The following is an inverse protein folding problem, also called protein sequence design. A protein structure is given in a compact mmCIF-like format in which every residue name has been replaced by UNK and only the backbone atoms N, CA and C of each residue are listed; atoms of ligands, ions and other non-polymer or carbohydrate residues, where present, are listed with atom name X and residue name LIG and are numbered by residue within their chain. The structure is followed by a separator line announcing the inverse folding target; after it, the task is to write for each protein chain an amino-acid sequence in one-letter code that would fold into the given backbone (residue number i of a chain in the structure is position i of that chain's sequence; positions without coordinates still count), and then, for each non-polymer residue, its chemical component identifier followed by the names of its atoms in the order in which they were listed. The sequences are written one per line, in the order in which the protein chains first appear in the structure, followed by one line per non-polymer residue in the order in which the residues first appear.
data_IF_192316637933
#
_entry.id   IF_192316637933
#
_cell.length_a   1.000
_cell.length_b   1.000
_cell.length_c   1.000
_cell.angle_alpha   90.00
_cell.angle_beta   90.00
_cell.angle_gamma   90.00
#
_symmetry.space_group_name_H-M   'P 1'
#
loop_
_entity.id
_entity.type
_entity.pdbx_description
1 polymer ?
#
# COMPACT_ATOMS: atom_id res chain seq x y z
N UNK A 1 -27.44 -68.90 -7.08
CA UNK A 1 -27.02 -67.80 -6.63
C UNK A 1 -25.45 -66.85 -7.52
N UNK A 2 -25.44 -66.13 -8.27
CA UNK A 2 -24.43 -65.73 -8.45
C UNK A 2 -24.08 -63.86 -8.04
N UNK A 3 -23.83 -64.26 -6.82
CA UNK A 3 -23.97 -62.36 -6.49
C UNK A 3 -22.60 -61.85 -5.55
N UNK A 4 -21.96 -63.24 -5.44
CA UNK A 4 -20.57 -62.56 -4.75
C UNK A 4 -19.15 -62.08 -5.53
N UNK A 5 -19.22 -62.71 -6.64
CA UNK A 5 -18.22 -62.58 -7.84
C UNK A 5 -18.52 -60.26 -8.07
N UNK A 6 -19.69 -60.27 -8.31
CA UNK A 6 -20.21 -59.67 -9.03
C UNK A 6 -20.24 -57.99 -7.72
N UNK A 7 -20.04 -58.52 -6.74
CA UNK A 7 -19.97 -57.11 -5.52
C UNK A 7 -18.57 -57.04 -4.89
N UNK A 8 -17.70 -57.89 -5.02
CA UNK A 8 -16.06 -58.14 -4.78
C UNK A 8 -15.60 -57.29 -6.07
N UNK A 9 -16.26 -57.56 -7.22
CA UNK A 9 -15.63 -56.88 -8.51
C UNK A 9 -16.05 -55.13 -8.39
N UNK A 10 -16.85 -54.54 -8.27
CA UNK A 10 -17.56 -53.61 -7.40
C UNK A 10 -16.38 -52.73 -6.61
N UNK A 11 -16.68 -53.49 -5.41
CA UNK A 11 -15.40 -52.79 -4.20
C UNK A 11 -13.93 -52.68 -4.70
N UNK A 12 -13.82 -53.62 -5.65
CA UNK A 12 -12.85 -53.25 -5.67
C UNK A 12 -12.47 -52.43 -6.79
N UNK A 13 -12.90 -52.07 -7.28
CA UNK A 13 -13.25 -51.08 -8.56
C UNK A 13 -13.29 -49.50 -7.42
N UNK A 14 -14.29 -49.59 -6.69
CA UNK A 14 -14.46 -48.84 -4.99
C UNK A 14 -13.47 -48.06 -5.10
N UNK A 15 -12.54 -49.58 -4.46
CA UNK A 15 -11.14 -48.81 -3.69
C UNK A 15 -10.17 -48.74 -4.33
N UNK A 16 -9.95 -48.67 -6.00
CA UNK A 16 -8.74 -48.69 -6.66
C UNK A 16 -9.33 -47.22 -6.68
N UNK A 17 -10.53 -46.49 -7.09
CA UNK A 17 -10.54 -45.08 -7.64
C UNK A 17 -10.34 -44.12 -5.68
N UNK A 18 -11.10 -45.06 -4.78
CA UNK A 18 -10.60 -44.03 -3.46
C UNK A 18 -8.86 -44.06 -3.54
N UNK A 19 -8.14 -44.71 -3.75
CA UNK A 19 -7.23 -44.87 -3.88
C UNK A 19 -6.05 -44.20 -4.52
N UNK A 20 -6.28 -43.84 -5.56
CA UNK A 20 -5.93 -42.69 -6.89
C UNK A 20 -6.57 -41.41 -6.88
N UNK A 21 -8.25 -41.21 -5.97
CA UNK A 21 -8.34 -39.94 -5.18
C UNK A 21 -7.31 -39.60 -4.39
N UNK A 22 -6.84 -40.49 -3.38
CA UNK A 22 -6.16 -39.92 -1.89
C UNK A 22 -4.84 -39.47 -2.60
N UNK A 23 -3.93 -40.16 -3.30
CA UNK A 23 -2.75 -40.11 -4.05
C UNK A 23 -2.46 -38.91 -4.64
N UNK A 24 -4.15 -38.37 -5.35
CA UNK A 24 -3.80 -36.95 -5.99
C UNK A 24 -3.79 -36.19 -5.28
N UNK A 25 -4.82 -36.38 -4.02
CA UNK A 25 -4.93 -35.05 -3.04
C UNK A 25 -3.66 -34.93 -2.21
N UNK A 26 -2.61 -36.03 -1.98
CA UNK A 26 -1.08 -35.92 -1.22
C UNK A 26 -0.17 -34.76 -2.18
N UNK A 27 -0.17 -35.53 -3.44
CA UNK A 27 0.21 -34.94 -4.41
C UNK A 27 -0.09 -33.21 -4.50
N UNK A 28 -1.41 -32.78 -4.54
CA UNK A 28 -1.64 -31.47 -4.19
C UNK A 28 -1.31 -30.95 -2.92
N UNK A 29 -1.47 -31.73 -2.03
CA UNK A 29 -0.96 -30.94 -0.48
C UNK A 29 0.64 -30.85 -0.82
N UNK A 30 0.85 -31.87 -1.63
CA UNK A 30 2.56 -31.49 -1.57
C UNK A 30 3.18 -30.15 -2.12
N UNK A 31 2.16 -29.79 -3.41
CA UNK A 31 2.33 -28.65 -4.22
C UNK A 31 2.33 -27.43 -3.49
N UNK A 32 1.47 -27.61 -2.72
CA UNK A 32 0.88 -26.73 -2.23
C UNK A 32 1.47 -26.35 -0.55
N UNK A 33 2.08 -26.93 -0.08
CA UNK A 33 3.65 -26.69 1.18
C UNK A 33 4.53 -26.52 0.10
N UNK A 34 5.11 -26.79 -0.88
CA UNK A 34 5.93 -26.06 -1.95
C UNK A 34 5.78 -24.47 -1.75
N UNK A 35 4.62 -24.37 -2.49
CA UNK A 35 3.89 -22.69 -3.00
C UNK A 35 4.08 -22.38 -1.41
N UNK A 36 3.93 -22.75 -0.50
CA UNK A 36 3.62 -21.65 0.82
C UNK A 36 5.20 -21.92 1.64
N UNK A 37 6.03 -22.52 1.21
CA UNK A 37 7.46 -22.49 1.59
C UNK A 37 7.85 -21.37 0.30
N UNK A 38 7.80 -21.04 -0.74
CA UNK A 38 8.59 -20.20 -1.49
C UNK A 38 7.70 -18.92 -1.02
N UNK A 39 6.68 -18.57 -0.92
CA UNK A 39 5.68 -17.37 -0.25
C UNK A 39 6.25 -17.14 1.34
N UNK A 40 6.83 -17.89 1.97
CA UNK A 40 7.27 -17.44 3.55
C UNK A 40 9.12 -16.87 3.16
N UNK A 41 9.58 -17.74 2.08
CA UNK A 41 11.15 -17.23 1.77
C UNK A 41 11.23 -15.86 1.12
N UNK A 42 9.99 -15.91 0.10
CA UNK A 42 9.48 -14.51 -0.88
C UNK A 42 9.44 -13.17 0.82
N UNK A 43 8.77 -13.67 1.30
CA UNK A 43 8.42 -12.62 1.99
C UNK A 43 9.86 -12.00 3.59
N UNK A 44 10.28 -13.43 3.68
CA UNK A 44 11.71 -13.23 4.69
C UNK A 44 12.53 -12.43 4.00
N UNK A 45 12.77 -12.36 2.15
CA UNK A 45 13.35 -11.42 1.53
C UNK A 45 13.18 -10.23 1.65
N UNK A 46 11.57 -10.34 1.47
CA UNK A 46 11.54 -8.71 1.53
C UNK A 46 11.42 -7.95 2.65
N UNK A 47 10.63 -8.62 3.88
CA UNK A 47 11.03 -7.80 4.90
C UNK A 47 12.83 -6.73 5.27
N UNK A 48 13.61 -7.44 5.35
CA UNK A 48 14.49 -6.74 5.58
C UNK A 48 15.00 -5.40 4.55
N UNK A 49 14.38 -5.29 3.65
CA UNK A 49 14.29 -4.12 2.63
C UNK A 49 12.98 -3.17 2.80
N UNK A 50 11.91 -3.32 3.23
CA UNK A 50 11.06 -2.98 3.87
C UNK A 50 11.58 -2.19 5.15
N UNK A 51 11.82 -2.78 6.18
CA UNK A 51 12.54 -2.03 7.00
C UNK A 51 13.68 -1.23 6.66
N UNK A 52 14.70 -1.50 6.01
CA UNK A 52 15.42 0.04 5.64
C UNK A 52 14.88 0.91 4.99
N UNK A 53 13.79 0.81 4.14
CA UNK A 53 13.11 1.77 3.85
C UNK A 53 12.46 2.93 4.66
N UNK A 54 11.84 2.09 5.54
CA UNK A 54 11.00 2.44 6.59
C UNK A 54 11.94 3.54 7.48
N UNK A 55 13.17 2.96 7.43
CA UNK A 55 14.25 3.55 8.59
C UNK A 55 15.19 4.99 7.66
N UNK A 56 15.21 4.64 6.40
CA UNK A 56 15.21 6.15 5.71
C UNK A 56 14.58 7.21 5.29
N UNK A 57 12.78 6.41 5.91
CA UNK A 57 11.87 7.33 5.63
C UNK A 57 11.93 8.17 7.11
N UNK A 58 12.05 7.57 8.25
CA UNK A 58 12.42 8.38 9.43
C UNK A 58 13.76 9.20 9.59
N UNK A 59 14.89 8.63 9.10
CA UNK A 59 15.72 9.85 8.87
C UNK A 59 15.57 10.93 7.91
N UNK A 60 14.74 10.59 6.47
CA UNK A 60 14.48 11.50 5.89
C UNK A 60 13.21 12.59 6.36
N UNK A 61 12.54 12.54 7.45
CA UNK A 61 11.47 12.82 8.15
C UNK A 61 11.94 13.81 9.10
N UNK A 62 13.04 13.39 9.50
CA UNK A 62 14.46 14.35 10.94
C UNK A 62 14.87 15.11 10.39
N UNK A 63 15.44 15.19 9.18
CA UNK A 63 15.76 16.13 8.26
C UNK A 63 15.30 17.17 7.88
N UNK A 64 14.07 16.68 7.32
CA UNK A 64 12.89 17.80 7.02
C UNK A 64 12.09 18.14 8.52
N UNK A 65 12.79 17.88 9.13
CA UNK A 65 11.13 18.85 10.71
C UNK A 65 12.57 19.08 11.54
N UNK A 66 13.62 19.08 11.68
CA UNK A 66 14.87 19.07 12.03
C UNK A 66 14.84 20.94 12.43
N UNK A 67 14.42 21.57 13.42
CA UNK A 67 14.51 22.78 13.48
C UNK A 67 15.88 23.61 13.10
N UNK A 68 17.18 22.82 13.33
CA UNK A 68 18.28 23.35 13.36
C UNK A 68 18.61 23.84 12.36
N UNK A 69 17.97 23.23 10.89
CA UNK A 69 18.35 23.95 9.08
C UNK A 69 16.86 24.16 8.84
N UNK A 70 16.34 25.85 9.53
CA UNK A 70 15.30 26.32 8.76
C UNK A 70 15.77 26.31 7.22
N UNK A 71 14.40 26.39 6.34
CA UNK A 71 14.79 26.33 5.02
C UNK A 71 15.74 27.60 5.06
N UNK A 72 17.01 27.74 4.27
CA UNK A 72 17.55 28.83 3.61
C UNK A 72 16.85 29.34 2.90
N UNK A 73 15.70 29.98 3.03
CA UNK A 73 15.12 31.02 2.39
C UNK A 73 15.50 32.35 2.61
N UNK A 74 16.48 33.39 1.82
CA UNK A 74 16.83 34.65 2.09
C UNK A 74 15.51 35.19 2.48
N UNK A 75 15.41 36.21 3.72
CA UNK A 75 14.61 36.67 3.93
C UNK A 75 14.18 37.67 2.81
N UNK A 76 12.87 37.42 2.32
CA UNK A 76 12.27 38.08 1.56
C UNK A 76 11.55 39.36 1.71
N UNK A 77 11.79 40.07 2.82
CA UNK A 77 11.60 41.29 3.62
C UNK A 77 12.21 42.02 4.66
N UNK A 78 12.96 43.43 4.27
CA UNK A 78 13.49 43.78 5.56
C UNK A 78 12.15 44.16 6.94
N UNK A 79 12.89 44.39 7.69
CA UNK A 79 11.95 44.42 9.15
C UNK A 79 11.19 45.91 9.05
N UNK A 80 10.19 45.52 8.39
CA UNK A 80 8.94 46.90 8.11
C UNK A 80 8.13 46.74 7.21
N UNK A 81 8.28 45.63 6.42
CA UNK A 81 6.65 45.19 5.33
C UNK A 81 6.10 44.42 6.89
N UNK A 82 4.62 44.90 6.77
CA UNK A 82 3.59 43.73 7.22
C UNK A 82 3.57 42.33 6.64
N UNK A 83 3.11 41.55 8.02
CA UNK A 83 3.35 40.26 7.15
C UNK A 83 2.93 39.94 5.87
N UNK A 84 3.66 39.43 4.48
CA UNK A 84 2.38 39.16 3.59
C UNK A 84 1.50 38.40 4.07
N UNK A 85 0.72 38.83 3.40
CA UNK A 85 -0.75 37.94 3.55
C UNK A 85 -0.56 36.81 2.56
N UNK A 86 -0.98 35.62 2.95
CA UNK A 86 -1.18 34.17 2.57
C UNK A 86 -0.90 34.47 1.11
N UNK A 87 -0.45 33.71 0.09
CA UNK A 87 -0.42 34.33 -1.42
C UNK A 87 -2.06 33.54 -1.53
N UNK A 88 -2.35 33.14 -1.24
CA UNK A 88 -4.12 32.93 -1.50
C UNK A 88 -5.18 34.05 -1.56
N UNK A 89 -4.73 34.65 -0.06
CA UNK A 89 -5.17 36.01 -0.01
C UNK A 89 -4.87 37.66 -0.55
N UNK A 90 -3.55 37.07 -1.28
CA UNK A 90 -3.06 38.48 -2.12
C UNK A 90 -3.23 37.88 -3.42
N UNK A 91 -3.80 36.84 -3.98
CA UNK A 91 -4.31 36.47 -5.15
C UNK A 91 -5.88 36.99 -5.37
N UNK A 92 -6.19 36.61 -4.38
CA UNK A 92 -7.93 36.86 -4.20
C UNK A 92 -7.75 38.61 -4.13
N UNK A 93 -7.45 39.04 -3.43
CA UNK A 93 -7.45 40.82 -3.46
C UNK A 93 -6.92 41.18 -5.18
N UNK A 94 -5.52 40.41 -5.77
CA UNK A 94 -5.50 41.31 -7.21
C UNK A 94 -6.76 40.92 -8.07
N UNK A 95 -7.08 39.32 -8.00
CA UNK A 95 -8.61 39.28 -8.99
C UNK A 95 -9.51 40.29 -8.94
N UNK A 96 -9.95 40.31 -7.37
CA UNK A 96 -10.98 41.05 -7.10
C UNK A 96 -10.88 42.55 -7.72
N UNK A 97 -9.67 43.28 -7.35
CA UNK A 97 -8.95 44.50 -7.92
C UNK A 97 -9.34 44.90 -9.46
N UNK A 98 -9.12 43.47 -9.96
CA UNK A 98 -9.29 43.53 -11.49
C UNK A 98 -10.92 43.02 -12.08
N UNK A 99 -11.84 42.73 -11.23
CA UNK A 99 -12.54 42.08 -11.97
C UNK A 99 -13.59 42.99 -11.03
N UNK A 100 -13.57 44.68 -10.30
CA UNK A 100 -14.35 45.43 -9.97
C UNK A 100 -15.01 45.10 -8.61
N UNK A 101 -13.95 44.65 -7.65
CA UNK A 101 -14.10 44.70 -6.39
C UNK A 101 -14.64 43.23 -5.66
N UNK A 102 -15.58 42.91 -6.74
CA UNK A 102 -16.24 41.52 -6.24
C UNK A 102 -15.17 40.27 -5.09
N UNK A 103 -15.70 39.90 -4.02
CA UNK A 103 -14.92 38.96 -3.34
C UNK A 103 -14.80 37.53 -4.52
N UNK A 104 -13.44 37.38 -4.10
CA UNK A 104 -12.97 36.48 -4.83
C UNK A 104 -12.69 35.12 -3.36
N UNK A 105 -13.31 33.97 -3.68
CA UNK A 105 -12.74 32.74 -2.94
C UNK A 105 -12.11 31.91 -3.69
N UNK A 106 -10.96 31.74 -3.88
CA UNK A 106 -9.69 30.84 -4.46
C UNK A 106 -10.09 29.16 -3.63
N UNK A 107 -10.70 29.45 -2.60
CA UNK A 107 -10.57 27.77 -1.71
C UNK A 107 -11.73 26.69 -2.17
N UNK A 108 -13.05 27.67 -2.57
CA UNK A 108 -13.88 27.18 -2.91
C UNK A 108 -14.80 26.73 -1.65
N UNK A 109 -14.71 27.22 -0.55
CA UNK A 109 -15.75 27.10 0.39
C UNK A 109 -16.43 27.71 0.78
N UNK A 110 -17.79 27.58 0.12
CA UNK A 110 -19.01 28.72 0.88
C UNK A 110 -18.92 27.91 2.32
N UNK A 111 -19.15 29.00 3.32
CA UNK A 111 -19.53 28.69 4.40
C UNK A 111 -21.24 29.06 4.88
#
# INVERSE_FOLDING_TARGET
VPAVPRYVERVTALLRQKLLQAELLLAKRDTLAQKRHQALAEQAALEPKLQQLQDRIKELQKLVRDPKNPPQTPPLCPPGCAEPLPVSLQIEADISKRYGGRPVNLMGINV
#
